data_IF_195219029456
#
_entry.id   IF_195219029456
#
_cell.length_a   1.000
_cell.length_b   1.000
_cell.length_c   1.000
_cell.angle_alpha   90.00
_cell.angle_beta   90.00
_cell.angle_gamma   90.00
#
_symmetry.space_group_name_H-M   'P 1'
#
loop_
_entity.id
_entity.type
_entity.pdbx_description
1 polymer ?
#
# COMPACT_ATOMS: atom_id res chain seq x y z
N UNK A 1 4.39 -1.29 28.31
CA UNK A 1 3.53 -2.03 27.60
C UNK A 1 3.62 -3.00 27.70
N UNK A 2 2.60 -3.97 27.69
CA UNK A 2 2.34 -5.47 27.82
C UNK A 2 3.66 -6.00 27.01
N UNK A 3 4.27 -7.20 27.14
CA UNK A 3 5.44 -7.78 25.62
C UNK A 3 4.49 -8.36 24.61
N UNK A 4 4.67 -7.59 23.37
CA UNK A 4 3.77 -8.00 22.34
C UNK A 4 3.47 -9.60 22.14
N UNK A 5 4.17 -10.56 22.55
CA UNK A 5 4.13 -12.00 22.58
C UNK A 5 3.02 -12.20 23.45
N UNK A 6 2.23 -11.71 24.10
CA UNK A 6 0.91 -12.02 24.76
C UNK A 6 -0.33 -11.66 24.22
N UNK A 7 -0.30 -11.18 22.79
CA UNK A 7 -1.32 -10.56 22.24
C UNK A 7 -1.15 -11.38 20.69
N UNK A 8 -0.40 -11.80 19.84
CA UNK A 8 0.45 -12.16 19.12
C UNK A 8 -0.19 -13.55 18.99
N UNK A 9 -0.95 -14.30 18.14
CA UNK A 9 -1.66 -15.47 18.26
C UNK A 9 -0.48 -16.50 17.84
N UNK A 10 0.38 -15.32 16.77
CA UNK A 10 1.00 -16.86 16.00
C UNK A 10 2.15 -16.90 16.94
N UNK A 11 2.58 -16.64 17.90
CA UNK A 11 3.84 -17.05 18.55
C UNK A 11 2.76 -18.35 19.86
N UNK A 12 2.33 -18.70 19.63
CA UNK A 12 1.49 -20.23 20.17
C UNK A 12 1.15 -21.10 19.03
N UNK A 13 1.60 -20.70 17.76
CA UNK A 13 1.24 -21.62 16.77
C UNK A 13 2.61 -22.24 16.04
N UNK A 14 2.41 -23.42 16.01
CA UNK A 14 3.41 -24.38 15.01
C UNK A 14 3.66 -24.84 14.29
N UNK A 15 4.63 -24.76 13.21
CA UNK A 15 4.26 -25.23 11.78
C UNK A 15 4.36 -27.11 11.79
N UNK A 16 4.35 -27.58 10.76
CA UNK A 16 4.45 -28.96 10.34
C UNK A 16 5.55 -29.65 11.09
N UNK A 17 6.58 -29.00 10.66
CA UNK A 17 8.29 -29.54 10.55
C UNK A 17 8.75 -28.95 12.38
N UNK A 18 7.13 -28.46 13.23
CA UNK A 18 7.79 -27.84 14.66
C UNK A 18 8.34 -26.99 14.80
N UNK A 19 8.68 -25.93 14.17
CA UNK A 19 8.90 -24.41 13.34
C UNK A 19 7.84 -23.45 14.41
N UNK A 20 8.33 -22.78 14.93
CA UNK A 20 7.27 -21.13 15.76
C UNK A 20 6.78 -20.79 14.05
N UNK A 21 5.51 -20.39 14.56
CA UNK A 21 5.03 -19.85 13.36
C UNK A 21 5.26 -18.60 13.17
N UNK A 22 5.55 -17.56 14.18
CA UNK A 22 5.81 -16.21 14.51
C UNK A 22 7.78 -16.14 14.23
N UNK A 23 8.70 -17.16 14.27
CA UNK A 23 9.84 -16.95 13.74
C UNK A 23 10.06 -17.26 12.07
N UNK A 24 8.34 -18.40 11.91
CA UNK A 24 8.92 -18.88 10.11
C UNK A 24 8.41 -17.77 9.25
N UNK A 25 7.06 -16.83 10.04
CA UNK A 25 6.61 -15.67 9.38
C UNK A 25 7.76 -14.40 9.32
N UNK A 26 9.27 -13.87 10.31
CA UNK A 26 9.90 -13.47 10.24
C UNK A 26 10.95 -13.69 9.03
N UNK A 27 11.08 -15.50 9.22
CA UNK A 27 11.87 -15.62 8.36
C UNK A 27 11.53 -14.82 7.00
N UNK A 28 10.57 -15.53 6.56
CA UNK A 28 9.49 -15.46 5.32
C UNK A 28 10.15 -14.05 4.54
N UNK A 29 9.79 -13.08 5.77
CA UNK A 29 10.04 -11.38 5.08
C UNK A 29 11.27 -11.28 5.36
N UNK A 30 12.25 -11.46 6.31
CA UNK A 30 13.29 -11.51 5.88
C UNK A 30 14.20 -11.81 4.63
N UNK A 31 14.05 -12.71 4.92
CA UNK A 31 14.27 -13.58 3.68
C UNK A 31 14.08 -12.88 2.35
N UNK A 32 12.64 -12.20 2.01
CA UNK A 32 12.60 -12.00 0.73
C UNK A 32 13.54 -10.31 1.25
N UNK A 33 13.22 -9.81 1.81
CA UNK A 33 14.35 -8.67 2.42
C UNK A 33 15.39 -8.50 2.06
N UNK A 34 16.59 -9.99 1.95
CA UNK A 34 17.47 -9.96 1.66
C UNK A 34 17.65 -10.45 0.66
N UNK A 35 17.09 -10.97 -0.54
CA UNK A 35 17.01 -11.37 -1.73
C UNK A 35 17.41 -13.29 -1.66
N UNK A 36 17.41 -13.89 -0.17
CA UNK A 36 17.61 -14.64 -0.29
C UNK A 36 16.29 -15.78 -0.76
N UNK A 37 15.91 -16.30 -2.19
CA UNK A 37 15.25 -17.01 -2.72
C UNK A 37 14.66 -18.25 -2.19
N UNK A 38 15.91 -19.38 -2.04
CA UNK A 38 15.43 -20.59 -0.87
C UNK A 38 15.12 -20.34 -0.01
N UNK A 39 15.35 -20.06 1.03
CA UNK A 39 14.99 -19.50 2.23
C UNK A 39 14.18 -19.03 2.55
N UNK A 40 13.48 -17.99 1.78
CA UNK A 40 11.75 -17.25 1.50
C UNK A 40 11.27 -18.19 1.24
N UNK A 41 12.05 -19.55 0.17
CA UNK A 41 10.53 -20.71 -0.81
C UNK A 41 10.22 -21.56 0.21
N UNK A 42 11.32 -22.16 1.14
CA UNK A 42 11.31 -22.83 2.14
C UNK A 42 10.69 -22.77 3.18
N UNK A 43 10.41 -21.44 3.98
CA UNK A 43 9.36 -20.85 4.89
C UNK A 43 8.46 -20.89 4.35
N UNK A 44 8.23 -20.21 3.00
CA UNK A 44 6.74 -19.72 2.20
C UNK A 44 6.22 -21.18 2.54
N UNK A 45 6.34 -22.12 1.69
CA UNK A 45 5.99 -23.72 1.92
C UNK A 45 5.57 -24.57 3.10
N UNK A 46 6.85 -24.03 3.80
CA UNK A 46 6.26 -24.81 5.79
C UNK A 46 4.69 -24.12 5.79
N UNK A 47 5.11 -22.32 5.88
CA UNK A 47 3.61 -21.82 5.63
C UNK A 47 1.96 -22.69 5.54
N UNK A 48 2.45 -22.84 4.09
CA UNK A 48 1.64 -23.31 2.96
C UNK A 48 0.93 -24.44 3.22
N UNK A 49 1.78 -25.84 3.61
CA UNK A 49 1.51 -26.89 4.28
C UNK A 49 0.97 -27.28 5.41
N UNK A 50 1.50 -26.41 6.64
CA UNK A 50 0.83 -26.34 7.68
C UNK A 50 -0.82 -26.41 8.25
N UNK A 51 -1.50 -25.02 7.05
CA UNK A 51 -2.62 -24.80 7.53
C UNK A 51 -3.56 -24.28 6.81
N UNK A 52 -4.64 -23.95 6.59
CA UNK A 52 -5.23 -22.46 5.98
C UNK A 52 -4.82 -21.40 6.12
N UNK A 53 -4.89 -21.16 7.81
CA UNK A 53 -4.54 -20.30 8.32
C UNK A 53 -3.16 -19.25 7.89
N UNK A 54 -2.29 -20.15 8.71
CA UNK A 54 -0.94 -19.65 7.98
C UNK A 54 -0.79 -19.82 6.54
N UNK A 55 -1.07 -20.10 6.25
CA UNK A 55 -1.09 -20.09 4.56
C UNK A 55 -1.54 -18.92 4.30
N UNK A 56 -2.59 -17.94 4.45
CA UNK A 56 -3.34 -16.92 4.89
C UNK A 56 -2.52 -15.85 5.47
N UNK A 57 -1.74 -16.51 6.35
CA UNK A 57 -0.47 -15.14 6.76
C UNK A 57 0.48 -14.83 6.08
N UNK A 58 0.73 -16.27 5.48
CA UNK A 58 1.68 -15.90 4.37
C UNK A 58 1.45 -15.06 3.11
N UNK A 59 0.08 -15.29 2.92
CA UNK A 59 -0.13 -14.04 1.66
C UNK A 59 -0.68 -12.96 2.31
N UNK A 60 -0.88 -12.79 3.21
CA UNK A 60 -1.15 -11.35 4.30
C UNK A 60 -0.08 -10.63 4.09
N UNK A 61 1.42 -11.50 4.51
CA UNK A 61 2.98 -10.76 4.78
C UNK A 61 3.59 -10.49 3.49
N UNK A 62 3.33 -11.20 2.43
CA UNK A 62 3.61 -11.02 1.40
C UNK A 62 3.03 -9.47 0.47
N UNK A 63 1.60 -9.16 0.73
CA UNK A 63 0.84 -8.09 0.58
C UNK A 63 1.65 -6.79 1.20
N UNK A 64 2.04 -7.34 2.61
CA UNK A 64 2.63 -6.38 3.12
C UNK A 64 3.96 -5.89 2.54
N UNK A 65 4.73 -6.82 2.22
CA UNK A 65 6.33 -6.93 1.98
C UNK A 65 6.39 -6.12 0.66
N UNK A 66 5.41 -6.47 -0.05
CA UNK A 66 5.50 -5.46 -1.23
C UNK A 66 5.45 -4.39 -1.53
N UNK A 67 4.65 -3.86 -0.26
CA UNK A 67 4.69 -1.96 -0.14
C UNK A 67 6.20 -1.57 1.28
N UNK A 68 6.39 -2.53 1.60
CA UNK A 68 7.38 -2.25 2.72
C UNK A 68 8.63 -2.60 2.74
N UNK A 69 8.84 -3.37 1.49
CA UNK A 69 10.16 -3.60 1.30
C UNK A 69 10.97 -3.87 -0.05
N UNK A 70 9.89 -3.65 -1.19
CA UNK A 70 10.13 -3.77 -2.34
C UNK A 70 9.63 -2.30 -3.51
N UNK A 71 10.36 -1.87 -3.82
CA UNK A 71 9.65 -0.71 -5.29
C UNK A 71 11.06 -0.10 -6.02
N UNK A 72 10.50 -0.21 -7.07
CA UNK A 72 11.39 0.20 -8.08
C UNK A 72 10.52 1.54 -8.82
N UNK A 73 9.68 2.50 -8.05
CA UNK A 73 9.41 3.95 -8.44
C UNK A 73 7.77 3.50 -9.13
N UNK A 74 7.76 1.93 -9.75
CA UNK A 74 6.70 2.12 -10.51
C UNK A 74 5.11 1.70 -9.88
N UNK A 75 4.99 0.94 -7.97
CA UNK A 75 4.00 0.90 -7.67
C UNK A 75 3.07 0.10 -7.75
N UNK A 76 3.47 -0.89 -8.43
CA UNK A 76 2.95 -1.76 -9.52
C UNK A 76 2.84 -3.32 -8.79
N UNK A 77 3.53 -3.58 -7.55
CA UNK A 77 4.24 -4.89 -7.06
C UNK A 77 2.79 -4.90 -6.26
N UNK A 78 2.12 -4.82 -5.62
CA UNK A 78 0.74 -4.83 -4.84
C UNK A 78 -0.45 -5.31 -5.80
N UNK A 79 -0.19 -4.65 -6.77
CA UNK A 79 -1.47 -5.04 -8.26
C UNK A 79 -0.92 -6.35 -8.48
N UNK A 80 0.24 -7.39 -9.09
CA UNK A 80 1.00 -8.50 -9.20
C UNK A 80 0.67 -9.17 -7.94
N UNK A 81 0.64 -8.45 -6.71
CA UNK A 81 0.93 -9.50 -5.62
C UNK A 81 -0.96 -9.97 -5.55
N UNK A 82 -1.42 -9.04 -5.48
CA UNK A 82 -3.16 -9.12 -5.30
C UNK A 82 -3.82 -9.71 -6.58
N UNK A 83 -3.01 -9.55 -7.58
CA UNK A 83 -3.73 -10.67 -8.71
C UNK A 83 -3.46 -11.69 -8.81
N UNK A 84 -2.17 -12.17 -8.08
CA UNK A 84 -1.88 -13.71 -8.05
C UNK A 84 -2.34 -14.34 -6.36
N UNK A 85 -2.81 -13.33 -5.32
CA UNK A 85 -3.72 -13.79 -4.53
C UNK A 85 -5.02 -14.15 -5.26
N UNK A 86 -5.85 -13.33 -5.99
CA UNK A 86 -7.03 -13.66 -6.53
C UNK A 86 -6.73 -15.09 -7.38
N UNK A 87 -5.71 -15.01 -8.02
CA UNK A 87 -5.84 -16.10 -9.24
C UNK A 87 -5.28 -17.93 -7.69
N UNK A 88 -4.59 -17.61 -6.58
CA UNK A 88 -4.95 -18.75 -6.00
C UNK A 88 -5.79 -19.09 -5.39
N UNK A 89 -7.04 -18.14 -5.26
CA UNK A 89 -7.86 -18.72 -4.46
C UNK A 89 -8.95 -19.15 -5.13
N UNK A 90 -9.03 -18.95 -6.66
CA UNK A 90 -9.77 -19.70 -7.79
C UNK A 90 -9.62 -21.11 -7.69
N UNK A 91 -8.03 -21.97 -7.18
CA UNK A 91 -8.16 -23.23 -6.59
C UNK A 91 -8.18 -23.72 -5.48
N UNK A 92 -8.42 -25.04 -5.14
CA UNK A 92 -9.24 -25.78 -3.76
C UNK A 92 -7.61 -25.72 -3.58
N UNK A 93 -7.28 -26.01 -2.37
CA UNK A 93 -6.31 -26.41 -1.59
C UNK A 93 -5.63 -27.93 -2.23
N UNK A 94 -6.48 -28.50 -2.52
CA UNK A 94 -6.20 -30.13 -2.89
C UNK A 94 -5.32 -29.91 -4.44
N UNK A 95 -5.80 -28.46 -4.80
CA UNK A 95 -4.62 -28.64 -6.53
C UNK A 95 -3.12 -28.05 -6.47
N UNK A 96 -2.54 -28.97 -6.78
CA UNK A 96 -0.64 -28.81 -6.33
C UNK A 96 -0.81 -27.52 -6.71
N UNK A 97 -1.23 -27.26 -8.09
CA UNK A 97 -0.71 -26.01 -8.88
C UNK A 97 -1.21 -24.94 -8.31
N UNK A 98 -2.22 -24.52 -7.18
CA UNK A 98 -2.49 -23.52 -6.63
C UNK A 98 -0.68 -23.28 -5.91
N UNK A 99 -0.45 -23.61 -5.53
CA UNK A 99 1.57 -23.32 -4.95
C UNK A 99 2.58 -22.45 -5.64
N UNK A 100 2.09 -22.71 -7.25
CA UNK A 100 3.12 -21.94 -7.93
C UNK A 100 2.54 -20.71 -8.19
N UNK A 101 1.51 -19.70 -7.46
CA UNK A 101 1.26 -18.68 -7.64
C UNK A 101 2.03 -17.81 -6.21
N UNK A 102 2.20 -18.69 -5.16
CA UNK A 102 2.72 -18.36 -3.68
C UNK A 102 4.57 -18.26 -4.30
N UNK A 103 4.87 -19.43 -5.16
CA UNK A 103 5.90 -19.15 -5.50
C UNK A 103 6.51 -18.02 -6.15
N UNK A 104 5.67 -17.83 -7.81
CA UNK A 104 5.98 -16.72 -8.27
C UNK A 104 5.40 -15.15 -7.36
N UNK A 105 5.40 -15.34 -6.63
CA UNK A 105 4.73 -13.59 -5.36
C UNK A 105 5.97 -13.48 -4.87
N UNK A 106 6.91 -15.08 -4.21
CA UNK A 106 8.22 -14.77 -3.46
C UNK A 106 8.95 -14.73 -4.19
N UNK A 107 9.44 -15.16 -5.60
CA UNK A 107 10.03 -14.87 -6.41
C UNK A 107 9.94 -13.73 -7.11
N UNK A 108 9.19 -13.31 -7.57
CA UNK A 108 9.20 -11.68 -8.01
C UNK A 108 9.67 -10.71 -6.80
N UNK A 109 8.80 -10.71 -5.21
CA UNK A 109 9.58 -9.96 -4.29
C UNK A 109 11.36 -10.03 -4.24
N UNK A 110 11.25 -11.19 -3.96
CA UNK A 110 13.00 -11.36 -3.71
C UNK A 110 13.94 -10.50 -5.20
N UNK A 111 13.28 -10.97 -6.11
CA UNK A 111 13.86 -10.12 -7.63
C UNK A 111 14.02 -8.72 -7.61
N UNK A 112 12.99 -8.02 -6.66
CA UNK A 112 12.35 -6.66 -7.05
C UNK A 112 13.80 -5.73 -6.27
N UNK A 113 13.82 -4.66 -7.32
CA UNK A 113 14.38 -3.53 -6.11
C UNK A 113 14.11 -3.18 -4.62
N UNK A 114 14.68 -2.73 -3.81
CA UNK A 114 14.22 -2.85 -1.95
C UNK A 114 13.81 -1.70 -1.81
N UNK A 115 13.33 -1.23 -1.48
CA UNK A 115 12.71 0.24 -1.11
C UNK A 115 11.78 0.43 0.22
N UNK A 116 12.45 0.79 1.55
CA UNK A 116 11.88 1.03 2.67
C UNK A 116 11.18 2.37 2.61
N UNK A 117 10.92 3.47 1.75
CA UNK A 117 10.29 4.94 1.74
C UNK A 117 9.16 4.65 2.49
N UNK A 118 8.36 3.72 1.80
CA UNK A 118 6.87 3.68 2.02
C UNK A 118 6.83 3.38 3.72
N UNK A 119 7.69 2.47 4.44
CA UNK A 119 7.57 1.81 5.88
C UNK A 119 7.92 2.85 6.57
N UNK A 120 9.18 3.24 6.05
CA UNK A 120 10.13 4.98 7.12
C UNK A 120 8.80 6.03 7.20
N UNK A 121 8.01 6.40 5.95
CA UNK A 121 7.48 7.50 5.64
C UNK A 121 5.49 7.08 6.61
N UNK A 122 5.52 5.97 7.09
CA UNK A 122 4.16 6.02 7.55
C UNK A 122 4.68 5.89 9.39
N UNK A 123 5.72 5.02 9.55
CA UNK A 123 5.88 4.88 11.03
C UNK A 123 6.62 6.86 11.68
N UNK A 124 7.42 7.45 10.10
CA UNK A 124 7.50 8.90 10.44
C UNK A 124 6.19 9.58 11.06
N UNK A 125 5.08 9.26 10.44
CA UNK A 125 3.70 10.05 10.09
C UNK A 125 3.02 9.69 11.39
N UNK A 126 2.89 8.80 11.82
CA UNK A 126 2.31 7.95 12.92
C UNK A 126 2.79 8.90 14.05
N UNK A 127 4.36 8.75 14.18
CA UNK A 127 4.91 9.41 15.21
C UNK A 127 4.77 10.86 15.73
N UNK A 128 4.79 11.40 14.28
CA UNK A 128 4.41 12.98 14.37
C UNK A 128 3.05 13.18 14.91
N UNK A 129 2.41 12.47 14.64
CA UNK A 129 0.62 12.63 15.33
C UNK A 129 0.72 12.33 16.30
N UNK A 130 1.21 11.43 16.99
CA UNK A 130 1.19 11.10 18.22
C UNK A 130 2.28 11.98 19.50
N UNK A 131 2.75 12.41 18.76
CA UNK A 131 3.90 13.70 19.59
C UNK A 131 2.74 14.85 19.23
N UNK A 132 1.82 15.09 18.70
CA UNK A 132 1.37 16.66 18.56
C UNK A 132 1.44 17.07 17.27
N UNK A 133 2.39 17.23 16.61
CA UNK A 133 2.36 17.83 15.43
C UNK A 133 0.98 17.37 14.04
N UNK A 134 0.34 17.93 14.05
CA UNK A 134 -0.83 17.79 13.56
C UNK A 134 -0.41 18.93 12.25
N UNK A 135 -1.39 18.47 11.23
CA UNK A 135 -1.32 19.02 9.32
C UNK A 135 -1.54 20.30 9.61
N UNK A 136 -0.94 21.21 8.80
CA UNK A 136 -1.32 22.60 8.52
C UNK A 136 -2.56 22.34 7.91
N UNK A 137 -3.33 23.41 7.71
CA UNK A 137 -4.57 24.49 7.03
C UNK A 137 -4.12 25.14 5.97
N UNK A 138 -3.79 25.07 5.12
CA UNK A 138 -2.88 26.20 4.40
C UNK A 138 -4.35 26.95 3.63
N UNK A 139 -4.07 28.29 3.07
CA UNK A 139 -5.08 29.49 2.68
C UNK A 139 -5.95 28.74 1.40
N UNK A 140 -5.12 27.86 0.68
CA UNK A 140 -4.91 27.23 -0.59
C UNK A 140 -6.51 26.29 -0.42
N UNK A 141 -6.46 25.37 1.10
CA UNK A 141 -7.57 24.96 1.13
C UNK A 141 -8.60 24.49 1.87
N UNK A 142 -8.92 26.52 1.93
CA UNK A 142 -9.70 27.05 2.03
C UNK A 142 -10.79 27.35 0.95
N UNK A 143 -11.59 26.61 -0.02
CA UNK A 143 -12.38 26.79 -0.56
C UNK A 143 -13.89 26.69 -0.41
N UNK A 144 -14.45 26.88 -1.62
CA UNK A 144 -16.48 27.09 -1.92
C UNK A 144 -16.39 25.34 -1.41
N UNK A 145 -16.19 24.55 -1.18
CA UNK A 145 -16.50 23.26 -0.52
C UNK A 145 -16.37 23.11 0.87
N UNK A 146 -15.66 24.41 1.49
CA UNK A 146 -15.04 24.13 2.62
C UNK A 146 -16.33 25.81 3.86
N UNK A 147 -16.56 25.15 4.63
CA UNK A 147 -17.57 26.08 5.28
C UNK A 147 -16.62 27.60 5.72
N UNK A 148 -15.53 27.72 6.12
CA UNK A 148 -14.45 28.78 6.23
C UNK A 148 -14.23 29.22 4.86
N UNK A 149 -13.48 28.72 4.22
CA UNK A 149 -13.68 29.12 2.81
C UNK A 149 -15.05 29.84 2.26
N UNK A 150 -16.71 29.75 2.37
CA UNK A 150 -17.71 30.17 2.22
C UNK A 150 -17.58 31.54 3.02
N UNK A 151 -17.44 31.07 4.43
CA UNK A 151 -17.33 32.35 5.44
C UNK A 151 -16.40 33.46 4.83
N UNK A 152 -15.16 33.07 4.26
CA UNK A 152 -14.38 34.28 3.71
C UNK A 152 -14.23 34.69 2.50
N UNK A 153 -15.48 34.57 1.75
CA UNK A 153 -16.13 34.98 0.12
C UNK A 153 -15.58 33.93 -1.03
N UNK A 154 -15.37 32.67 -0.39
CA UNK A 154 -14.19 32.16 -1.59
C UNK A 154 -15.59 31.47 -2.64
N UNK A 155 -15.44 31.52 -3.88
CA UNK A 155 -15.90 31.19 -4.99
C UNK A 155 -15.52 29.73 -5.65
N UNK A 156 -16.56 29.60 -6.99
CA UNK A 156 -16.20 28.99 -7.56
C UNK A 156 -14.86 29.38 -9.10
N UNK A 157 -15.12 30.87 -9.00
CA UNK A 157 -13.62 31.32 -9.65
C UNK A 157 -12.42 31.09 -8.82
N UNK A 158 -12.23 31.31 -8.12
CA UNK A 158 -11.26 31.08 -6.79
C UNK A 158 -10.59 29.46 -6.83
N UNK A 159 -11.94 28.49 -7.17
CA UNK A 159 -11.36 27.08 -7.34
C UNK A 159 -10.80 27.33 -8.47
N UNK A 160 -11.44 27.50 -9.94
CA UNK A 160 -10.79 27.02 -10.93
C UNK A 160 -9.54 27.85 -11.04
N UNK A 161 -8.80 28.95 -10.26
CA UNK A 161 -7.71 29.77 -10.72
C UNK A 161 -6.65 29.34 -9.47
N UNK A 162 -7.15 28.90 -8.32
CA UNK A 162 -6.25 28.61 -6.99
C UNK A 162 -6.51 27.55 -6.74
N UNK A 163 -7.63 27.14 -6.29
CA UNK A 163 -7.76 25.83 -5.39
C UNK A 163 -7.37 24.38 -6.12
N UNK A 164 -7.85 24.96 -7.63
CA UNK A 164 -7.75 23.61 -7.86
C UNK A 164 -6.25 23.25 -8.67
N UNK A 165 -5.21 23.68 -8.05
CA UNK A 165 -4.38 23.68 -8.49
C UNK A 165 -3.47 22.22 -8.71
N UNK A 166 -2.75 21.64 -9.49
CA UNK A 166 -2.37 20.19 -9.50
C UNK A 166 -0.43 20.54 -9.54
N UNK A 167 0.81 19.61 -8.55
CA UNK A 167 1.49 19.69 -9.05
C UNK A 167 2.00 18.47 -9.97
N UNK A 168 2.98 18.53 -10.38
CA UNK A 168 3.89 17.39 -11.43
C UNK A 168 2.29 17.16 -12.70
N UNK A 169 1.98 18.02 -13.08
CA UNK A 169 1.20 18.33 -14.14
C UNK A 169 1.86 16.95 -15.11
N UNK A 170 1.05 16.50 -16.26
CA UNK A 170 0.98 15.23 -16.77
C UNK A 170 2.10 15.97 -18.02
N UNK A 171 3.22 15.77 -18.90
CA UNK A 171 3.69 16.69 -19.52
C UNK A 171 2.82 16.88 -20.84
N UNK A 172 2.60 17.62 -21.40
CA UNK A 172 1.86 18.52 -22.60
C UNK A 172 0.23 17.97 -22.43
N UNK A 173 -0.02 18.17 -20.95
CA UNK A 173 -1.83 18.20 -20.96
C UNK A 173 -2.67 19.17 -21.92
N UNK A 174 -3.50 18.48 -22.07
CA UNK A 174 -4.44 19.44 -23.27
C UNK A 174 -5.35 20.27 -22.13
N UNK A 175 -5.01 21.75 -22.49
CA UNK A 175 -5.72 22.91 -21.54
C UNK A 175 -6.81 22.76 -22.17
N UNK A 176 -7.37 22.65 -23.03
CA UNK A 176 -8.77 23.34 -23.80
C UNK A 176 -9.94 23.30 -23.22
N UNK A 177 -10.11 22.29 -22.59
CA UNK A 177 -11.55 22.51 -21.45
C UNK A 177 -10.87 23.49 -19.90
N UNK A 178 -10.18 23.44 -19.88
CA UNK A 178 -9.51 23.92 -18.72
C UNK A 178 -10.10 25.58 -19.24
N UNK A 179 -9.47 26.15 -20.59
CA UNK A 179 -9.55 27.62 -20.89
C UNK A 179 -11.01 27.85 -21.10
N UNK A 180 -11.85 26.78 -22.35
CA UNK A 180 -13.59 26.90 -22.09
C UNK A 180 -14.00 27.36 -20.72
N UNK A 181 -13.92 26.71 -19.69
CA UNK A 181 -14.01 26.90 -18.50
C UNK A 181 -13.98 28.50 -17.82
N UNK A 182 -12.31 28.60 -17.97
CA UNK A 182 -12.30 29.80 -17.87
C UNK A 182 -13.41 31.21 -18.62
N UNK A 183 -13.47 30.94 -19.80
CA UNK A 183 -14.02 31.20 -20.61
C UNK A 183 -15.44 31.90 -19.98
N UNK A 184 -16.13 30.49 -19.85
CA UNK A 184 -17.66 30.71 -19.29
C UNK A 184 -17.88 31.63 -17.93
N UNK A 185 -16.90 31.55 -17.23
CA UNK A 185 -17.03 31.94 -15.85
C UNK A 185 -16.24 34.05 -16.30
N UNK A 186 -15.66 33.78 -17.13
CA UNK A 186 -15.31 35.58 -17.35
C UNK A 186 -16.66 36.13 -17.71
N UNK A 187 -17.35 35.05 -18.59
CA UNK A 187 -18.13 35.49 -19.38
C UNK A 187 -19.74 35.72 -18.25
N UNK A 188 -19.55 35.38 -17.07
CA UNK A 188 -20.49 35.14 -16.27
C UNK A 188 -21.79 33.80 -17.07
N UNK A 189 -21.06 32.86 -17.75
CA UNK A 189 -22.07 31.77 -18.09
C UNK A 189 -21.76 30.75 -17.35
N UNK A 190 -20.48 30.55 -16.28
CA UNK A 190 -21.00 29.18 -16.34
C UNK A 190 -21.92 28.81 -14.78
N UNK A 191 -22.73 27.65 -15.19
CA UNK A 191 -23.61 26.95 -14.69
C UNK A 191 -23.01 25.38 -13.62
N UNK A 192 -23.06 25.71 -13.05
CA UNK A 192 -22.89 24.71 -11.97
C UNK A 192 -24.15 24.49 -10.80
#
# INVERSE_FOLDING_TARGET
MPNHHSTDPWTHVTSLHGIPADELIAVLQKSIRRGLLENALLAAREMYVTSAELEEQLWLRLCVISCEDTGDGSYFEPVLLNSLYQMHQRLDRSYGDRWLFAVHAVRFLVERPKDRTTDELANLTLHKLNSGQLPEIPDWALDVHTRRGQEMGRTVEDFWNIHSHVENERPNRDQKYLEQIKALLAAGEWKA
#
